data_IF_826263574656
#
_entry.id   IF_826263574656
#
_cell.length_a   1.000
_cell.length_b   1.000
_cell.length_c   1.000
_cell.angle_alpha   90.00
_cell.angle_beta   90.00
_cell.angle_gamma   90.00
#
_symmetry.space_group_name_H-M   'P 1'
#
loop_
_entity.id
_entity.type
_entity.pdbx_description
1 polymer ?
#
# COMPACT_ATOMS: atom_id res chain seq x y z
N UNK A 1 18.58 8.52 -51.62
CA UNK A 1 17.00 7.82 -51.64
C UNK A 1 17.37 6.10 -50.52
N UNK A 2 17.35 6.00 -49.78
CA UNK A 2 17.56 4.86 -48.69
C UNK A 2 17.85 4.93 -47.26
N UNK A 3 18.34 6.18 -46.63
CA UNK A 3 19.22 6.47 -44.97
C UNK A 3 18.63 6.79 -44.45
N UNK A 4 17.34 7.49 -44.80
CA UNK A 4 16.81 8.01 -43.42
C UNK A 4 15.69 7.90 -42.71
N UNK A 5 15.06 6.63 -42.87
CA UNK A 5 13.13 6.23 -42.58
C UNK A 5 13.75 5.14 -41.44
N UNK A 6 14.91 5.02 -41.09
CA UNK A 6 15.01 3.90 -39.51
C UNK A 6 15.58 4.66 -38.66
N UNK A 7 15.22 5.76 -38.25
CA UNK A 7 15.01 6.34 -36.98
C UNK A 7 14.03 5.57 -36.67
N UNK A 8 13.89 4.11 -36.08
CA UNK A 8 12.29 3.95 -35.47
C UNK A 8 12.14 4.81 -34.13
N UNK A 9 11.09 5.07 -34.28
CA UNK A 9 10.74 5.95 -33.36
C UNK A 9 10.49 5.12 -32.22
N UNK A 10 10.55 5.47 -30.60
CA UNK A 10 10.23 4.10 -29.98
C UNK A 10 8.64 4.40 -29.54
N UNK A 11 8.01 3.04 -30.26
CA UNK A 11 6.89 2.78 -30.21
C UNK A 11 6.62 2.98 -28.44
N UNK A 12 6.43 4.13 -27.75
CA UNK A 12 5.78 4.55 -26.73
C UNK A 12 4.53 3.22 -26.50
N UNK A 13 4.55 2.09 -25.97
CA UNK A 13 3.47 1.37 -25.17
C UNK A 13 2.48 1.76 -25.12
N UNK A 14 1.64 1.41 -26.07
CA UNK A 14 0.11 2.26 -25.10
C UNK A 14 0.03 1.60 -23.67
N UNK A 15 0.37 2.27 -22.81
CA UNK A 15 0.13 2.00 -21.35
C UNK A 15 -1.01 2.22 -21.20
N UNK A 16 -1.73 1.31 -20.91
CA UNK A 16 -3.46 0.92 -20.05
C UNK A 16 -3.26 1.99 -19.48
N UNK A 17 -4.21 2.76 -19.49
CA UNK A 17 -4.63 4.20 -19.04
C UNK A 17 -5.80 3.80 -17.54
N UNK A 18 -5.24 3.89 -16.62
CA UNK A 18 -6.33 3.36 -15.45
C UNK A 18 -7.56 4.25 -15.63
N UNK A 19 -8.36 3.25 -15.38
CA UNK A 19 -9.75 3.65 -15.77
C UNK A 19 -10.10 4.57 -14.66
N UNK A 20 -10.77 5.45 -14.92
CA UNK A 20 -11.67 6.03 -13.62
C UNK A 20 -12.13 5.25 -12.43
N UNK A 21 -12.73 4.14 -13.02
CA UNK A 21 -12.80 2.63 -12.04
C UNK A 21 -11.98 2.66 -10.71
N UNK A 22 -11.02 1.93 -11.51
CA UNK A 22 -9.50 1.19 -10.70
C UNK A 22 -9.11 2.55 -10.05
N UNK A 23 -9.17 3.61 -10.28
CA UNK A 23 -8.38 4.86 -9.30
C UNK A 23 -9.59 4.82 -8.18
N UNK A 24 -10.71 4.98 -8.24
CA UNK A 24 -11.95 4.95 -7.12
C UNK A 24 -11.52 3.23 -5.98
N UNK A 25 -11.53 2.93 -6.96
CA UNK A 25 -11.04 1.40 -6.54
C UNK A 25 -10.06 1.46 -5.66
N UNK A 26 -8.89 1.68 -5.99
CA UNK A 26 -7.86 2.32 -5.50
C UNK A 26 -7.98 3.57 -4.56
N UNK A 27 -8.82 4.47 -4.21
CA UNK A 27 -8.53 5.15 -3.02
C UNK A 27 -9.48 4.84 -2.45
N UNK A 28 -10.66 3.63 -2.68
CA UNK A 28 -11.37 3.51 -1.28
C UNK A 28 -10.69 2.09 -0.65
N UNK A 29 -9.85 1.39 -1.14
CA UNK A 29 -9.27 0.29 -1.15
C UNK A 29 -7.85 0.79 0.14
N UNK A 30 -6.94 2.12 -0.24
CA UNK A 30 -6.18 2.84 0.49
C UNK A 30 -6.67 3.73 1.50
N UNK A 31 -8.16 4.25 1.49
CA UNK A 31 -8.30 4.86 2.13
C UNK A 31 -8.98 3.40 3.77
N UNK A 32 -10.00 2.66 3.16
CA UNK A 32 -10.26 1.15 4.29
C UNK A 32 -9.04 0.82 5.30
N UNK A 33 -7.62 0.53 4.29
CA UNK A 33 -6.37 0.11 5.00
C UNK A 33 -5.72 1.33 5.92
N UNK A 34 -5.86 2.34 5.53
CA UNK A 34 -5.19 3.83 6.57
C UNK A 34 -6.25 3.82 7.34
N UNK A 35 -7.64 4.19 6.96
CA UNK A 35 -8.05 4.20 8.12
C UNK A 35 -7.74 2.34 9.46
N UNK A 36 -8.09 1.15 8.57
CA UNK A 36 -8.19 -0.15 9.72
C UNK A 36 -6.57 0.28 10.28
N UNK A 37 -5.45 0.85 9.64
CA UNK A 37 -4.28 1.25 10.40
C UNK A 37 -4.64 2.32 11.84
N UNK A 38 -5.19 3.38 11.96
CA UNK A 38 -5.48 4.51 12.40
C UNK A 38 -6.08 4.43 13.57
N UNK A 39 -7.44 3.50 12.79
CA UNK A 39 -8.61 3.44 13.86
C UNK A 39 -8.34 2.88 15.30
N UNK A 40 -7.19 1.72 15.63
CA UNK A 40 -7.20 1.32 16.77
C UNK A 40 -6.17 2.47 18.14
N UNK A 41 -5.64 3.37 17.35
CA UNK A 41 -4.77 4.15 17.21
C UNK A 41 -5.73 5.51 18.34
N UNK A 42 -6.45 5.66 17.50
CA UNK A 42 -7.27 6.97 17.58
C UNK A 42 -8.48 6.39 18.58
N UNK A 43 -9.29 5.02 18.96
CA UNK A 43 -10.53 4.35 19.14
C UNK A 43 -9.78 4.17 20.91
N UNK A 44 -8.54 3.87 20.74
CA UNK A 44 -7.93 2.86 22.16
C UNK A 44 -8.18 4.32 23.85
N UNK A 45 -8.03 5.31 23.39
CA UNK A 45 -8.24 6.32 24.51
C UNK A 45 -9.45 6.68 24.90
N UNK A 46 -10.28 6.44 23.87
CA UNK A 46 -11.72 6.36 24.06
C UNK A 46 -12.57 5.47 24.84
N UNK A 47 -12.08 4.38 23.93
CA UNK A 47 -12.55 2.94 24.76
C UNK A 47 -11.90 1.77 25.80
N UNK A 48 -10.14 1.98 25.57
CA UNK A 48 -9.57 1.63 26.06
C UNK A 48 -10.15 1.66 28.22
N UNK A 49 -10.32 2.58 28.78
CA UNK A 49 -11.20 2.61 30.06
C UNK A 49 -11.75 1.72 30.18
N UNK A 50 -12.78 1.48 29.04
CA UNK A 50 -14.28 0.68 29.14
C UNK A 50 -13.70 -0.62 29.14
N UNK A 51 -12.84 -1.24 28.44
CA UNK A 51 -12.46 -2.69 27.90
C UNK A 51 -11.17 -2.91 29.66
N UNK A 52 -10.89 -1.67 30.83
CA UNK A 52 -10.19 -2.23 31.62
C UNK A 52 -8.60 -2.21 31.12
N UNK A 53 -8.35 -1.63 30.13
CA UNK A 53 -6.79 -1.37 29.59
C UNK A 53 -5.99 -0.10 30.06
N UNK A 54 -5.13 -0.59 30.70
CA UNK A 54 -4.38 0.59 31.49
C UNK A 54 -3.96 1.75 30.36
N UNK A 55 -3.59 2.89 31.08
CA UNK A 55 -3.04 4.16 29.77
C UNK A 55 -1.94 3.71 28.95
N UNK A 56 -1.07 2.68 29.99
CA UNK A 56 0.21 1.84 29.60
C UNK A 56 -0.33 1.12 28.34
N UNK A 57 -1.37 0.67 27.98
CA UNK A 57 -1.65 -0.13 27.21
C UNK A 57 -2.17 0.20 25.86
N UNK A 58 -2.41 1.69 26.07
CA UNK A 58 -2.73 2.32 24.85
C UNK A 58 -1.38 2.51 23.61
N UNK A 59 -0.45 2.05 24.49
CA UNK A 59 0.75 2.50 23.40
C UNK A 59 1.01 1.28 22.45
N UNK A 60 0.78 -0.44 23.46
CA UNK A 60 1.11 -1.63 22.96
C UNK A 60 -0.01 -1.75 21.61
N UNK A 61 -1.33 -0.67 21.37
CA UNK A 61 -2.15 -1.24 20.22
C UNK A 61 -0.73 -0.29 19.27
N UNK A 62 -0.27 0.58 19.12
CA UNK A 62 0.46 1.53 18.33
C UNK A 62 1.44 0.55 17.81
N UNK A 63 2.17 0.03 18.86
CA UNK A 63 3.06 -1.06 18.56
C UNK A 63 3.15 -1.81 17.70
N UNK A 64 1.63 -2.67 18.17
CA UNK A 64 1.52 -3.98 17.56
C UNK A 64 0.98 -3.69 16.19
N UNK A 65 0.53 -2.60 15.83
CA UNK A 65 0.01 -2.10 14.04
C UNK A 65 1.23 -1.55 13.54
N UNK A 66 2.27 -0.98 13.83
CA UNK A 66 3.61 -0.69 13.17
C UNK A 66 4.74 -2.18 13.19
N UNK A 67 4.47 -2.96 14.48
CA UNK A 67 5.22 -4.11 14.08
C UNK A 67 4.46 -4.80 12.51
N UNK A 68 3.25 -4.77 13.06
CA UNK A 68 2.44 -5.70 11.65
C UNK A 68 3.15 -5.52 10.41
N UNK A 69 2.75 -3.65 10.51
CA UNK A 69 2.58 -3.30 8.95
C UNK A 69 4.74 -3.31 8.34
N UNK A 70 5.89 -3.42 9.79
CA UNK A 70 7.13 -2.90 9.40
C UNK A 70 7.27 -4.72 8.62
N UNK A 71 6.89 -6.02 9.25
CA UNK A 71 6.68 -7.13 8.90
C UNK A 71 5.77 -7.36 7.22
N UNK A 72 4.75 -6.93 7.37
CA UNK A 72 3.90 -6.59 6.09
C UNK A 72 5.08 -6.30 4.68
N UNK A 73 5.41 -4.88 5.12
CA UNK A 73 6.73 -4.56 4.13
C UNK A 73 7.64 -5.29 4.23
N UNK A 74 8.11 -6.16 5.07
CA UNK A 74 9.53 -7.04 4.76
C UNK A 74 9.35 -7.80 4.46
N UNK A 75 8.21 -8.70 4.51
CA UNK A 75 7.72 -9.87 3.32
C UNK A 75 7.46 -9.71 1.84
N UNK A 76 5.80 -8.67 2.15
CA UNK A 76 5.30 -7.79 1.33
C UNK A 76 6.77 -7.51 -0.59
N UNK A 77 7.57 -7.03 -0.15
CA UNK A 77 8.26 -5.96 -0.80
C UNK A 77 9.46 -6.69 -1.45
N UNK A 78 10.09 -8.20 -0.99
CA UNK A 78 10.54 -8.82 -1.86
C UNK A 78 9.99 -9.61 -2.28
N UNK A 79 8.72 -10.17 -2.27
CA UNK A 79 7.89 -10.86 -2.62
C UNK A 79 7.25 -10.43 -4.12
N UNK A 80 7.07 -8.89 -4.20
CA UNK A 80 6.64 -8.13 -5.28
C UNK A 80 7.98 -8.54 -6.50
N UNK A 81 8.90 -7.67 -5.88
CA UNK A 81 10.28 -8.30 -6.32
C UNK A 81 10.48 -9.63 -7.45
N UNK A 82 10.53 -10.44 -6.66
CA UNK A 82 10.40 -11.61 -7.10
C UNK A 82 9.36 -11.83 -8.32
N UNK A 83 8.89 -11.31 -8.07
CA UNK A 83 7.45 -11.91 -9.10
C UNK A 83 7.93 -10.40 -10.25
N UNK A 84 8.02 -9.24 -9.98
CA UNK A 84 8.98 -8.42 -11.00
C UNK A 84 9.66 -9.02 -12.05
N UNK A 85 10.73 -9.70 -11.16
CA UNK A 85 11.69 -10.06 -11.62
C UNK A 85 12.15 -11.78 -12.30
N UNK A 86 10.26 -12.23 -12.41
CA UNK A 86 10.02 -13.72 -13.30
C UNK A 86 9.45 -12.85 -14.43
N UNK A 87 8.30 -11.59 -14.28
CA UNK A 87 7.98 -11.18 -15.65
C UNK A 87 8.93 -10.37 -16.60
N UNK A 88 9.86 -10.10 -16.22
CA UNK A 88 11.22 -9.82 -17.34
C UNK A 88 12.04 -10.92 -17.65
#
# INVERSE_FOLDING_TARGET
MATAELVERPRHADGSTITRSQTLLFAASVGIIVTNLFAPQTLVGLIGPSLGAAASESGLVSMATLLGYAAGLFFLVPLSDLVENRVL
#
